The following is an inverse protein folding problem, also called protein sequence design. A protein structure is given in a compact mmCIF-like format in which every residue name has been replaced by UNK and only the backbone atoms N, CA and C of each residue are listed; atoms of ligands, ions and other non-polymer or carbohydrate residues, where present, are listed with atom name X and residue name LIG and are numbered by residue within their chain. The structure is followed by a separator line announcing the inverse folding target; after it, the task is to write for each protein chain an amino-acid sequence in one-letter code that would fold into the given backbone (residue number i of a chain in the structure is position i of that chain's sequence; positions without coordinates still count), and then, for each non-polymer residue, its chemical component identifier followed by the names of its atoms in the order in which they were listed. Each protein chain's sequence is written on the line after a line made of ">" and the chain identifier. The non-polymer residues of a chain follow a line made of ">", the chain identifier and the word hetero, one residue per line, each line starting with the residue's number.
data_IF_282157036431
#
_entry.id   IF_282157036431
#
_cell.length_a   1.000
_cell.length_b   1.000
_cell.length_c   1.000
_cell.angle_alpha   90.00
_cell.angle_beta   90.00
_cell.angle_gamma   90.00
#
_symmetry.space_group_name_H-M   'P 1'
#
loop_
_entity.id
_entity.type
_entity.pdbx_description
1 polymer ?
#
# COMPACT_ATOMS: atom_id res chain seq x y z
N UNK A 1 -23.50 -1.82 -10.25
CA UNK A 1 -22.19 -2.84 -10.13
C UNK A 1 -21.28 -1.66 -11.13
N UNK A 2 -21.26 -2.02 -12.73
CA UNK A 2 -20.29 -0.79 -13.52
C UNK A 2 -20.36 -0.13 -13.46
N UNK A 3 -21.37 0.83 -13.18
CA UNK A 3 -21.63 2.67 -12.86
C UNK A 3 -20.78 2.91 -11.78
N UNK A 4 -21.16 2.50 -10.52
CA UNK A 4 -20.03 2.58 -9.27
C UNK A 4 -18.80 2.46 -9.56
N UNK A 5 -18.36 1.18 -10.17
CA UNK A 5 -16.70 0.43 -10.06
C UNK A 5 -16.30 1.69 -10.83
N UNK A 6 -16.74 2.16 -12.24
CA UNK A 6 -16.00 3.37 -13.06
C UNK A 6 -15.63 4.27 -11.97
N UNK A 7 -17.01 4.48 -11.49
CA UNK A 7 -17.14 6.37 -10.76
C UNK A 7 -16.06 6.30 -9.65
N UNK A 8 -15.61 4.87 -8.96
CA UNK A 8 -14.65 5.02 -8.20
C UNK A 8 -13.31 4.40 -8.31
N UNK A 9 -13.17 4.01 -9.56
CA UNK A 9 -12.09 4.08 -9.96
C UNK A 9 -11.76 5.63 -10.54
N UNK A 10 -12.15 6.24 -11.16
CA UNK A 10 -11.58 7.88 -12.10
C UNK A 10 -11.54 8.65 -10.52
N UNK A 11 -12.36 8.50 -9.61
CA UNK A 11 -12.42 9.36 -8.26
C UNK A 11 -10.93 8.95 -7.63
N UNK A 12 -10.99 7.99 -7.42
CA UNK A 12 -9.43 7.50 -6.41
C UNK A 12 -8.07 7.68 -7.56
N UNK A 13 -8.20 7.13 -8.69
CA UNK A 13 -7.24 7.38 -9.86
C UNK A 13 -6.88 9.07 -9.54
N UNK A 14 -7.97 9.89 -10.08
CA UNK A 14 -8.34 11.45 -9.72
C UNK A 14 -7.61 12.07 -8.69
N UNK A 15 -8.23 11.72 -7.91
CA UNK A 15 -7.39 11.93 -6.32
C UNK A 15 -6.01 12.00 -6.09
N UNK A 16 -5.41 10.93 -6.35
CA UNK A 16 -4.11 10.56 -6.44
C UNK A 16 -3.44 10.84 -7.06
N UNK A 17 -3.65 11.39 -8.58
CA UNK A 17 -2.88 12.11 -9.18
C UNK A 17 -2.82 13.47 -9.16
N UNK A 18 -3.89 14.03 -8.78
CA UNK A 18 -4.15 15.33 -8.09
C UNK A 18 -2.75 15.65 -6.51
N UNK A 19 -2.94 14.32 -5.95
CA UNK A 19 -2.05 14.53 -4.91
C UNK A 19 -0.53 14.73 -5.67
N UNK A 20 0.09 13.54 -6.11
CA UNK A 20 1.41 13.70 -6.89
C UNK A 20 1.58 14.79 -7.84
N UNK A 21 0.27 15.30 -8.89
CA UNK A 21 0.78 16.76 -9.64
C UNK A 21 1.16 17.83 -8.42
N UNK A 22 0.37 17.95 -7.24
CA UNK A 22 0.59 18.76 -6.27
C UNK A 22 2.22 18.79 -5.64
N UNK A 23 2.74 17.76 -5.31
CA UNK A 23 3.55 17.84 -4.76
C UNK A 23 4.93 18.45 -5.96
N UNK A 24 5.00 17.35 -6.91
CA UNK A 24 5.68 17.95 -8.23
C UNK A 24 5.92 19.29 -8.80
N UNK A 25 4.94 19.93 -8.48
CA UNK A 25 4.40 21.55 -8.91
C UNK A 25 4.97 22.25 -7.68
N UNK A 26 4.51 22.26 -6.90
CA UNK A 26 4.80 22.97 -5.43
C UNK A 26 5.90 22.93 -4.94
N UNK A 27 7.24 23.75 -4.95
CA UNK A 27 8.28 23.35 -4.24
C UNK A 27 8.30 23.37 -2.74
N UNK A 28 7.24 24.28 -1.93
CA UNK A 28 7.03 24.12 -0.65
C UNK A 28 6.20 22.90 -0.11
N UNK A 29 5.89 22.20 -0.78
CA UNK A 29 5.42 20.71 -0.66
C UNK A 29 6.72 19.35 -1.06
N UNK A 30 7.91 19.94 -1.62
CA UNK A 30 8.77 19.10 -1.63
C UNK A 30 9.96 19.14 -0.17
N UNK A 31 8.89 18.31 0.76
CA UNK A 31 9.23 18.22 1.96
C UNK A 31 9.94 16.47 2.11
N UNK A 32 10.45 16.28 2.79
CA UNK A 32 10.73 14.93 2.85
C UNK A 32 9.57 13.76 3.64
N UNK A 33 9.43 14.24 4.09
CA UNK A 33 7.70 13.53 4.68
C UNK A 33 6.76 13.39 2.61
N UNK A 34 6.32 14.29 2.37
CA UNK A 34 5.40 14.34 1.27
C UNK A 34 5.99 13.37 -0.15
N UNK A 35 7.44 12.57 0.06
CA UNK A 35 7.52 11.55 -0.96
C UNK A 35 7.19 10.52 -0.45
N UNK A 36 6.52 10.09 1.43
CA UNK A 36 6.08 8.82 1.42
C UNK A 36 4.46 9.10 1.02
N UNK A 37 3.59 10.12 1.17
CA UNK A 37 2.51 10.79 0.81
C UNK A 37 2.51 10.67 -0.70
N UNK A 38 3.67 10.76 -1.42
CA UNK A 38 3.56 10.42 -3.24
C UNK A 38 3.50 8.72 -3.76
N UNK A 39 4.63 8.19 -2.53
CA UNK A 39 4.64 6.62 -2.79
C UNK A 39 3.22 6.17 -2.46
N UNK A 40 2.53 6.18 -1.31
CA UNK A 40 0.92 5.99 -1.08
C UNK A 40 0.45 6.51 -2.51
N UNK A 41 0.26 7.78 -2.69
CA UNK A 41 -0.77 7.86 -4.06
C UNK A 41 -0.31 7.09 -5.21
N UNK A 42 1.04 6.65 -5.28
CA UNK A 42 1.68 5.51 -6.72
C UNK A 42 1.06 4.38 -6.39
N UNK A 43 1.20 3.87 -4.96
CA UNK A 43 0.14 2.55 -4.79
C UNK A 43 -0.85 2.64 -4.74
N UNK A 44 -1.82 3.48 -4.50
CA UNK A 44 -2.86 3.72 -4.65
C UNK A 44 -3.44 4.02 -6.21
N UNK A 45 -2.86 4.72 -6.93
CA UNK A 45 -3.01 5.21 -8.42
C UNK A 45 -2.84 3.22 -9.41
N UNK A 46 -1.91 2.28 -9.05
CA UNK A 46 -1.41 0.98 -9.71
C UNK A 46 -2.82 0.06 -9.38
N UNK A 47 -3.28 0.27 -7.83
CA UNK A 47 -4.78 -0.21 -7.71
C UNK A 47 -5.78 -0.01 -8.12
N UNK A 48 -5.85 1.59 -8.63
CA UNK A 48 -7.31 1.60 -8.98
C UNK A 48 -6.98 1.82 -10.85
N UNK A 49 -5.50 1.47 -11.42
CA UNK A 49 -5.61 1.12 -12.74
C UNK A 49 -5.37 0.27 -12.88
N UNK A 50 -5.09 -1.01 -12.18
CA UNK A 50 -4.53 -2.18 -12.70
C UNK A 50 -5.33 -3.57 -12.08
N UNK A 51 -6.08 -3.06 -10.54
CA UNK A 51 -6.39 -4.47 -10.07
C UNK A 51 -8.19 -4.14 -9.93
N UNK A 52 -8.41 -2.76 -9.79
CA UNK A 52 -9.98 -2.36 -9.47
C UNK A 52 -10.52 -2.99 -10.87
N UNK A 53 -9.98 -2.67 -12.38
CA UNK A 53 -10.75 -2.73 -13.77
C UNK A 53 -11.09 -4.25 -13.57
N UNK A 54 -10.15 -5.31 -13.17
CA UNK A 54 -10.06 -6.25 -13.46
C UNK A 54 -11.01 -6.90 -12.49
N UNK A 55 -11.03 -6.72 -11.10
CA UNK A 55 -11.81 -6.78 -10.31
C UNK A 55 -13.22 -6.12 -10.48
N UNK A 56 -13.99 -5.30 -10.85
CA UNK A 56 -15.07 -4.56 -11.58
C UNK A 56 -15.47 -5.57 -12.78
N UNK A 57 -14.99 -6.12 -13.80
CA UNK A 57 -14.71 -6.94 -14.71
C UNK A 57 -15.61 -7.93 -14.22
N UNK A 58 -14.81 -9.08 -12.61
CA UNK A 58 -15.10 -10.35 -12.80
C UNK A 58 -16.59 -9.57 -12.05
N UNK A 59 -16.90 -8.72 -10.87
CA UNK A 59 -18.09 -8.40 -10.34
C UNK A 59 -19.28 -8.67 -11.48
N UNK A 60 -19.28 -7.69 -12.60
CA UNK A 60 -19.86 -7.49 -13.82
C UNK A 60 -20.52 -8.55 -14.51
N UNK A 61 -19.57 -9.66 -14.30
CA UNK A 61 -20.03 -10.87 -14.94
C UNK A 61 -20.62 -12.40 -13.57
N UNK A 62 -21.01 -11.35 -12.69
CA UNK A 62 -21.74 -12.08 -11.48
C UNK A 62 -20.06 -12.81 -10.67
N UNK A 63 -19.17 -12.38 -10.43
CA UNK A 63 -18.30 -12.90 -9.77
C UNK A 63 -17.45 -14.08 -10.12
N UNK A 64 -17.66 -14.23 -11.68
CA UNK A 64 -17.07 -15.49 -12.15
C UNK A 64 -15.79 -14.99 -12.77
N UNK A 65 -14.70 -15.60 -13.09
CA UNK A 65 -13.67 -15.25 -13.37
C UNK A 65 -13.41 -16.29 -14.49
N UNK A 66 -13.12 -15.32 -15.86
CA UNK A 66 -13.17 -15.85 -17.17
C UNK A 66 -11.91 -15.92 -17.60
N UNK A 67 -10.67 -15.28 -17.17
CA UNK A 67 -9.47 -15.04 -17.94
C UNK A 67 -8.73 -16.23 -17.11
N UNK A 68 -7.71 -16.34 -17.94
CA UNK A 68 -6.30 -17.45 -17.50
C UNK A 68 -6.46 -17.52 -15.99
N UNK A 69 -5.75 -18.38 -14.96
CA UNK A 69 -5.48 -18.69 -13.70
C UNK A 69 -4.35 -17.74 -13.46
N UNK A 70 -3.34 -17.86 -14.48
CA UNK A 70 -1.98 -16.92 -14.19
C UNK A 70 -2.86 -15.66 -14.24
N UNK A 71 -3.14 -15.08 -14.65
CA UNK A 71 -4.06 -13.58 -14.57
C UNK A 71 -4.36 -13.02 -13.36
N UNK A 72 -5.14 -14.33 -13.16
CA UNK A 72 -5.94 -14.06 -11.45
C UNK A 72 -4.94 -14.18 -10.55
N UNK A 73 -3.78 -15.32 -10.21
CA UNK A 73 -2.51 -15.28 -9.42
C UNK A 73 -1.69 -13.72 -9.30
N UNK A 74 -1.52 -13.19 -11.05
CA UNK A 74 -1.15 -12.13 -10.79
C UNK A 74 -1.67 -10.99 -10.62
N UNK A 75 -2.94 -10.99 -10.58
CA UNK A 75 -3.96 -10.13 -10.09
C UNK A 75 -4.26 -9.95 -8.39
N UNK A 76 -4.18 -10.80 -8.24
CA UNK A 76 -4.54 -11.98 -6.19
C UNK A 76 -2.63 -10.82 -5.91
N UNK A 77 -1.79 -11.02 -6.54
CA UNK A 77 -0.85 -10.92 -6.16
C UNK A 77 -0.48 -9.75 -6.23
N UNK A 78 -1.18 -8.92 -7.35
CA UNK A 78 -0.87 -7.03 -7.17
C UNK A 78 -1.33 -6.72 -6.48
N UNK A 79 -2.89 -6.80 -6.18
CA UNK A 79 -3.80 -6.88 -4.93
C UNK A 79 -3.51 -6.70 -3.21
N UNK A 80 -2.77 -7.69 -2.84
CA UNK A 80 -1.73 -7.90 -1.78
C UNK A 80 -0.66 -7.19 -1.58
N UNK A 81 0.03 -6.79 -2.55
CA UNK A 81 1.62 -6.03 -2.46
C UNK A 81 0.70 -4.59 -2.77
N UNK A 82 0.05 -4.54 -3.59
CA UNK A 82 -0.54 -2.41 -3.80
C UNK A 82 -1.13 -2.30 -2.08
N UNK A 83 -1.75 -3.19 -1.22
CA UNK A 83 -2.73 -2.87 -0.43
C UNK A 83 -1.82 -2.74 0.70
N UNK A 84 -0.54 -3.70 1.16
CA UNK A 84 0.78 -4.59 2.05
C UNK A 84 0.95 -2.87 2.03
N UNK A 85 2.27 -2.19 0.65
CA UNK A 85 2.71 -1.10 0.13
C UNK A 85 1.95 0.27 1.19
N UNK A 86 0.97 0.17 0.61
CA UNK A 86 -0.17 1.19 1.37
C UNK A 86 0.01 1.66 2.75
N UNK A 87 -0.66 0.48 3.56
CA UNK A 87 -0.25 0.17 4.90
C UNK A 87 1.46 0.32 5.17
N UNK A 88 2.35 0.10 4.68
CA UNK A 88 3.33 -0.15 4.94
C UNK A 88 4.15 1.37 4.94
N UNK A 89 3.56 2.29 4.04
CA UNK A 89 3.92 3.50 3.40
C UNK A 89 3.43 4.63 4.41
N UNK A 90 1.91 4.44 5.43
CA UNK A 90 1.28 5.14 6.66
C UNK A 90 2.45 4.65 8.05
N UNK A 91 2.69 3.15 7.61
CA UNK A 91 3.75 3.00 9.21
C UNK A 91 5.11 3.65 8.72
N UNK A 92 5.66 3.78 7.59
CA UNK A 92 6.94 4.72 7.50
C UNK A 92 6.29 6.25 8.05
N UNK A 93 5.10 6.95 7.41
CA UNK A 93 5.59 8.04 7.81
C UNK A 93 5.34 8.28 9.39
N UNK A 94 4.95 7.49 9.84
CA UNK A 94 4.89 7.31 11.43
C UNK A 94 5.77 7.57 11.89
N UNK A 95 6.53 6.37 11.73
CA UNK A 95 8.67 6.23 12.24
C UNK A 95 9.19 7.37 11.55
N UNK A 96 9.05 7.71 10.40
CA UNK A 96 9.85 9.06 9.90
C UNK A 96 9.59 9.90 10.87
N UNK A 97 8.36 10.50 11.48
CA UNK A 97 7.83 11.72 12.27
C UNK A 97 7.97 11.65 13.69
N UNK A 98 8.39 10.08 14.18
CA UNK A 98 8.58 9.82 15.33
C UNK A 98 10.08 9.81 16.32
N UNK A 99 10.82 9.71 14.89
CA UNK A 99 11.84 9.62 14.58
C UNK A 99 12.80 11.59 14.94
N UNK A 100 11.86 12.74 14.11
CA UNK A 100 12.30 13.50 14.19
C UNK A 100 11.70 14.13 15.10
N UNK A 101 10.99 14.27 16.14
CA UNK A 101 10.78 14.29 17.67
C UNK A 101 11.47 14.01 18.50
N UNK A 102 11.80 12.57 18.18
CA UNK A 102 12.43 12.03 19.38
C UNK A 102 14.12 12.19 19.61
N UNK A 103 14.28 12.47 18.49
CA UNK A 103 16.22 12.35 18.20
C UNK A 103 16.19 14.01 17.44
N UNK A 104 16.58 14.82 18.59
CA UNK A 104 16.94 16.23 17.93
C UNK A 104 18.03 15.93 17.36
N UNK A 105 18.70 15.30 16.34
CA UNK A 105 19.86 15.01 15.13
C UNK A 105 19.51 16.54 14.86
N UNK A 106 21.19 17.38 14.96
CA UNK A 106 21.34 18.74 14.26
C UNK A 106 21.25 18.64 12.70
N UNK A 107 20.02 18.19 12.08
CA UNK A 107 19.80 18.15 10.88
C UNK A 107 19.78 19.04 9.85
N UNK A 108 20.66 18.94 9.28
CA UNK A 108 20.44 19.95 8.02
C UNK A 108 19.72 19.37 6.67
N UNK A 109 18.31 20.12 6.68
CA UNK A 109 16.96 19.75 6.33
C UNK A 109 16.95 19.89 4.90
N UNK A 110 18.05 19.74 4.27
CA UNK A 110 17.92 20.47 3.19
C UNK A 110 18.02 19.11 1.89
N UNK A 111 18.63 17.44 2.25
CA UNK A 111 18.40 16.64 1.40
C UNK A 111 17.49 15.53 1.74
N UNK A 112 17.16 14.87 0.72
CA UNK A 112 16.79 13.46 1.33
C UNK A 112 17.27 12.62 2.03
N UNK A 113 17.27 12.45 3.06
CA UNK A 113 18.06 11.41 4.05
C UNK A 113 18.16 10.51 3.37
N UNK A 114 19.53 9.32 3.76
CA UNK A 114 19.52 8.05 3.12
C UNK A 114 18.81 7.16 3.77
N UNK A 115 18.07 7.72 4.74
CA UNK A 115 17.16 7.07 6.14
C UNK A 115 15.85 7.21 4.94
N UNK A 116 15.54 7.86 4.84
CA UNK A 116 13.97 7.85 3.82
C UNK A 116 14.08 7.21 2.67
N UNK A 117 14.96 7.00 1.73
CA UNK A 117 15.37 6.24 0.50
C UNK A 117 14.88 4.74 1.16
N UNK A 118 15.98 4.60 2.32
CA UNK A 118 16.07 3.03 3.29
C UNK A 118 14.20 2.66 3.25
N UNK A 119 13.90 3.46 4.34
CA UNK A 119 12.46 3.57 4.54
C UNK A 119 11.63 3.60 3.12
N UNK A 120 11.40 4.07 2.66
CA UNK A 120 10.81 3.75 0.93
C UNK A 120 11.16 2.35 0.71
N UNK A 121 12.56 2.06 -0.03
CA UNK A 121 12.73 1.08 -0.60
C UNK A 121 12.36 -0.32 0.54
N UNK A 122 12.51 -0.04 2.08
CA UNK A 122 11.69 -1.55 2.42
C UNK A 122 10.52 -1.82 2.38
N UNK A 123 9.27 -0.50 2.37
CA UNK A 123 8.18 -0.80 2.47
C UNK A 123 7.41 -1.28 1.24
N UNK A 124 8.24 -1.16 0.12
CA UNK A 124 8.28 -1.86 -1.19
C UNK A 124 8.85 -3.15 -1.01
N UNK A 125 10.15 -3.38 -0.89
CA UNK A 125 10.46 -4.66 -0.59
C UNK A 125 9.73 -5.63 0.00
N UNK A 126 9.05 -4.98 1.45
CA UNK A 126 8.60 -5.83 2.64
C UNK A 126 7.21 -6.55 1.66
N UNK A 127 6.65 -5.41 1.29
CA UNK A 127 5.56 -5.71 0.68
C UNK A 127 5.22 -6.60 -0.44
N UNK A 128 6.17 -6.64 -1.23
CA UNK A 128 6.68 -7.65 -2.01
C UNK A 128 6.76 -9.16 -1.31
N UNK A 129 7.68 -9.43 -0.97
CA UNK A 129 7.71 -10.00 0.28
C UNK A 129 6.82 -10.66 0.79
N UNK A 130 5.72 -10.00 1.17
CA UNK A 130 4.41 -10.80 1.76
C UNK A 130 3.51 -11.08 0.84
N UNK A 131 3.95 -10.43 -0.37
CA UNK A 131 2.54 -11.08 -1.81
C UNK A 131 3.58 -12.14 -2.61
N UNK A 132 4.61 -12.33 -2.61
CA UNK A 132 5.54 -13.11 -2.88
C UNK A 132 5.03 -14.66 -2.92
N UNK A 133 4.23 -15.50 -2.26
CA UNK A 133 3.43 -16.58 -1.80
C UNK A 133 2.88 -16.91 -2.88
N UNK A 134 1.91 -15.92 -3.42
CA UNK A 134 0.77 -16.12 -4.38
C UNK A 134 1.88 -16.71 -5.69
N UNK A 135 3.01 -15.67 -6.46
CA UNK A 135 3.51 -16.09 -7.59
C UNK A 135 4.17 -17.28 -7.53
N UNK A 136 4.43 -17.99 -6.17
CA UNK A 136 5.19 -19.47 -6.05
C UNK A 136 4.64 -20.38 -5.87
N UNK A 137 3.21 -19.94 -6.44
CA UNK A 137 1.82 -20.96 -6.62
C UNK A 137 1.33 -21.62 -5.02
N UNK A 138 1.41 -20.97 -3.91
CA UNK A 138 0.61 -21.42 -2.92
C UNK A 138 -0.73 -21.54 -2.96
N UNK A 139 -1.34 -21.06 -4.23
CA UNK A 139 -3.05 -20.93 -4.98
C UNK A 139 -3.12 -21.98 -5.48
N UNK A 140 -1.86 -23.15 -5.95
CA UNK A 140 -2.11 -24.30 -6.99
C UNK A 140 -2.70 -25.65 -5.86
N UNK A 141 -3.78 -25.40 -5.37
CA UNK A 141 -4.26 -26.80 -4.71
C UNK A 141 -5.48 -27.59 -5.33
N UNK A 142 -5.14 -28.51 -4.83
CA UNK A 142 -5.79 -29.71 -5.55
C UNK A 142 -7.59 -28.98 -5.23
N UNK A 143 -8.10 -29.08 -6.49
CA UNK A 143 -9.56 -29.22 -6.31
C UNK A 143 -9.62 -27.26 -6.74
N UNK A 144 -8.89 -26.56 -6.80
CA UNK A 144 -9.18 -25.29 -6.74
C UNK A 144 -10.28 -24.78 -8.18
N UNK A 145 -11.16 -24.23 -8.21
CA UNK A 145 -12.20 -23.89 -8.82
C UNK A 145 -11.55 -22.57 -9.76
N UNK A 146 -11.45 -23.11 -11.10
CA UNK A 146 -11.05 -22.23 -12.29
C UNK A 146 -11.92 -20.94 -12.39
N UNK A 147 -13.25 -21.47 -11.80
CA UNK A 147 -14.31 -19.79 -12.51
C UNK A 147 -13.96 -19.06 -11.35
N UNK A 148 -13.24 -19.36 -10.42
CA UNK A 148 -13.40 -17.95 -9.04
C UNK A 148 -12.13 -17.59 -8.81
N UNK A 149 -11.75 -16.14 -9.01
CA UNK A 149 -10.23 -15.77 -8.34
C UNK A 149 -10.48 -15.64 -7.55
N UNK A 150 -9.55 -16.62 -6.17
CA UNK A 150 -9.71 -16.47 -4.51
C UNK A 150 -8.14 -16.92 -4.39
N UNK A 151 -8.02 -16.01 -3.36
CA UNK A 151 -7.01 -16.54 -2.71
C UNK A 151 -6.97 -17.68 -1.84
N UNK A 152 -6.31 -18.56 -1.30
CA UNK A 152 -6.22 -19.42 -0.51
C UNK A 152 -6.42 -19.13 1.05
N UNK A 153 -7.22 -19.94 1.87
CA UNK A 153 -7.74 -19.37 3.29
C UNK A 153 -6.80 -18.94 4.18
N UNK A 154 -5.63 -19.96 4.45
CA UNK A 154 -4.18 -20.24 5.03
C UNK A 154 -3.41 -18.90 4.70
N UNK A 155 -3.24 -18.45 3.26
CA UNK A 155 -2.33 -17.40 2.47
C UNK A 155 -3.41 -16.38 3.27
N UNK A 156 -4.80 -16.28 3.09
CA UNK A 156 -5.55 -14.94 3.22
C UNK A 156 -5.37 -14.65 4.98
N UNK A 157 -5.10 -15.50 6.02
CA UNK A 157 -4.84 -15.48 7.45
C UNK A 157 -3.60 -15.00 7.67
N UNK A 158 -2.49 -15.93 6.77
CA UNK A 158 -1.06 -15.38 6.67
C UNK A 158 -0.93 -13.57 6.46
N UNK A 159 -1.04 -13.75 5.34
CA UNK A 159 -1.26 -12.10 4.73
C UNK A 159 -1.98 -11.23 5.44
N UNK A 160 -3.40 -11.28 5.51
CA UNK A 160 -3.93 -10.33 6.40
C UNK A 160 -3.04 -10.29 8.33
N UNK A 161 -2.30 -11.22 8.48
CA UNK A 161 -1.62 -10.65 9.76
C UNK A 161 -0.36 -10.37 9.41
N UNK A 162 0.53 -10.34 8.70
CA UNK A 162 1.38 -9.61 8.50
C UNK A 162 1.16 -7.88 7.51
N UNK A 163 0.12 -8.12 7.30
CA UNK A 163 0.06 -6.64 6.10
C UNK A 163 -0.93 -5.32 7.02
N UNK A 164 -1.98 -6.28 8.11
CA UNK A 164 -2.97 -5.65 8.83
C UNK A 164 -2.67 -5.58 10.66
N UNK A 165 -2.65 -6.96 10.88
CA UNK A 165 -2.60 -7.21 12.20
C UNK A 165 -1.17 -6.80 12.76
N UNK A 166 -0.13 -7.14 12.57
CA UNK A 166 1.11 -6.55 13.06
C UNK A 166 1.22 -5.17 12.56
N UNK A 167 0.63 -4.65 11.36
CA UNK A 167 1.38 -2.69 11.34
C UNK A 167 0.43 -2.01 12.36
N UNK A 168 -0.72 -2.39 12.18
CA UNK A 168 -2.19 -1.24 12.71
C UNK A 168 -1.29 -1.03 14.35
N UNK A 169 -1.44 -1.91 14.94
CA UNK A 169 -0.69 -1.78 16.28
C UNK A 169 0.55 -0.99 16.88
N UNK A 170 1.58 -1.09 15.38
CA UNK A 170 2.79 -0.36 15.43
C UNK A 170 2.15 1.14 15.30
N UNK A 171 1.34 1.51 13.88
CA UNK A 171 1.31 2.35 13.87
C UNK A 171 0.68 3.22 14.93
N UNK A 172 -0.27 2.58 15.36
CA UNK A 172 -1.31 3.26 16.44
C UNK A 172 -0.44 3.40 17.19
N UNK A 173 0.78 2.83 18.24
CA UNK A 173 1.62 3.04 18.73
C UNK A 173 2.42 4.06 18.73
N UNK A 174 3.09 4.42 17.71
CA UNK A 174 4.18 5.48 17.10
C UNK A 174 3.19 6.68 17.20
N UNK A 175 2.17 6.61 16.35
CA UNK A 175 1.37 7.57 16.58
C UNK A 175 1.10 8.59 17.84
N UNK A 176 0.76 7.66 18.94
CA UNK A 176 0.21 7.84 20.22
C UNK A 176 1.50 8.27 21.03
N UNK A 177 2.42 7.66 20.72
CA UNK A 177 4.22 8.03 21.19
C UNK A 177 4.80 9.44 20.57
N UNK A 178 4.44 9.43 19.01
CA UNK A 178 4.95 10.99 18.63
C UNK A 178 4.10 11.69 19.27
N UNK A 179 2.54 11.54 19.59
CA UNK A 179 1.87 13.06 20.22
C UNK A 179 2.25 12.79 22.07
N UNK A 180 2.72 11.99 22.54
CA UNK A 180 2.96 12.00 23.87
C UNK A 180 4.57 12.46 24.09
N UNK A 181 5.26 12.66 23.09
CA UNK A 181 6.89 13.44 23.03
C UNK A 181 6.46 14.73 22.51
N UNK A 182 5.75 14.61 21.91
CA UNK A 182 5.66 15.97 21.07
C UNK A 182 5.40 17.21 22.40
N UNK A 183 4.14 16.63 22.64
CA UNK A 183 3.32 17.37 23.98
C UNK A 183 4.16 17.59 24.80
N UNK A 184 5.18 16.66 25.39
CA UNK A 184 6.63 16.81 26.45
C UNK A 184 7.52 17.84 25.89
N UNK A 185 7.72 18.10 24.40
CA UNK A 185 8.82 18.53 24.25
C UNK A 185 8.07 20.57 24.26
N UNK A 186 7.02 20.68 24.35
CA UNK A 186 6.55 22.14 24.28
C UNK A 186 6.49 22.65 26.34
#
# INVERSE_FOLDING_TARGET
>A
ALICGISLIVTIAGGNVLVCVSVYLEKALKTTTNYFIVSLAFADLLLALLVLPLFVYAEFLGGVWTLNLLLCDGLMTMDVMLCTASIFNLCAIGVDRFIAVSVPLNYNRNYVDQRQLLLLSATWLLALAVASPVIFGINNVPGRDPSVCKLEDNYVVYSSVCSFFIPCPIMVLLYVLWILTGVNSW
#
